data_IF_414035844408
#
_entry.id   IF_414035844408
#
_cell.length_a   1.000
_cell.length_b   1.000
_cell.length_c   1.000
_cell.angle_alpha   90.00
_cell.angle_beta   90.00
_cell.angle_gamma   90.00
#
_symmetry.space_group_name_H-M   'P 1'
#
loop_
_entity.id
_entity.type
_entity.pdbx_description
1 polymer ?
#
# COMPACT_ATOMS: atom_id res chain seq x y z
N UNK A 1 -41.62 -17.99 49.81
CA UNK A 1 -40.40 -18.43 49.05
C UNK A 1 -40.22 -17.64 47.70
N UNK A 2 -39.16 -17.60 47.63
CA UNK A 2 -38.36 -16.33 46.65
C UNK A 2 -38.38 -17.40 45.33
N UNK A 3 -38.87 -17.12 44.16
CA UNK A 3 -38.64 -17.83 42.58
C UNK A 3 -37.02 -16.85 42.34
N UNK A 4 -35.96 -18.22 42.60
CA UNK A 4 -34.86 -18.78 42.04
C UNK A 4 -34.88 -18.89 40.58
N UNK A 5 -34.23 -17.39 39.98
CA UNK A 5 -33.75 -17.80 38.53
C UNK A 5 -32.12 -17.80 38.38
N UNK A 6 -31.60 -18.70 37.19
CA UNK A 6 -30.46 -19.11 37.26
C UNK A 6 -29.89 -18.82 35.50
N UNK A 7 -29.30 -18.45 35.01
CA UNK A 7 -28.72 -17.81 33.96
C UNK A 7 -27.49 -18.74 33.37
N UNK A 8 -27.66 -19.46 32.21
CA UNK A 8 -26.36 -20.22 31.48
C UNK A 8 -26.11 -19.17 30.48
N UNK A 9 -24.57 -19.56 29.89
CA UNK A 9 -24.06 -18.66 28.88
C UNK A 9 -24.41 -19.54 27.88
N UNK A 10 -23.74 -19.44 26.67
CA UNK A 10 -23.35 -19.97 25.38
C UNK A 10 -22.64 -21.69 25.66
N UNK A 11 -21.87 -21.68 26.21
CA UNK A 11 -21.56 -22.89 26.87
C UNK A 11 -22.19 -23.78 27.78
N UNK A 12 -23.38 -23.15 28.05
CA UNK A 12 -24.16 -23.72 28.95
C UNK A 12 -23.05 -23.93 30.65
N UNK A 13 -22.41 -22.62 30.58
CA UNK A 13 -21.49 -22.45 31.94
C UNK A 13 -22.60 -21.77 32.92
N UNK A 14 -23.35 -21.81 34.19
CA UNK A 14 -23.74 -21.03 35.02
C UNK A 14 -23.18 -19.58 35.39
N UNK A 15 -23.88 -18.70 35.21
CA UNK A 15 -23.55 -17.35 34.98
C UNK A 15 -23.57 -16.80 36.87
N UNK A 16 -22.66 -16.42 37.31
CA UNK A 16 -22.29 -15.87 38.49
C UNK A 16 -21.82 -14.80 38.83
N UNK A 17 -21.84 -13.75 39.70
CA UNK A 17 -21.86 -12.79 40.11
C UNK A 17 -19.96 -12.22 39.87
N UNK A 18 -19.20 -13.50 40.17
CA UNK A 18 -17.89 -13.72 40.17
C UNK A 18 -16.65 -13.32 38.30
N UNK A 19 -17.76 -12.80 38.01
CA UNK A 19 -16.95 -12.41 36.50
C UNK A 19 -17.33 -10.63 36.71
N UNK A 20 -16.38 -9.69 36.80
CA UNK A 20 -16.78 -8.16 36.92
C UNK A 20 -17.63 -8.24 35.81
N UNK A 21 -17.76 -8.03 34.26
CA UNK A 21 -18.82 -8.24 33.34
C UNK A 21 -19.81 -8.71 33.17
N UNK A 22 -20.39 -8.81 34.52
CA UNK A 22 -21.49 -9.85 34.58
C UNK A 22 -22.09 -9.05 35.90
N UNK A 23 -23.44 -8.85 35.73
CA UNK A 23 -23.98 -8.13 36.96
C UNK A 23 -25.78 -8.80 37.17
N UNK A 24 -26.15 -9.49 37.63
CA UNK A 24 -27.45 -10.01 38.31
C UNK A 24 -27.82 -8.68 38.94
N UNK A 25 -29.20 -8.30 38.64
CA UNK A 25 -30.26 -7.60 39.44
C UNK A 25 -31.48 -7.82 39.62
N UNK A 26 -32.16 -7.29 39.95
CA UNK A 26 -33.72 -7.57 40.55
C UNK A 26 -33.79 -9.09 40.94
N UNK A 27 -33.03 -9.63 42.12
CA UNK A 27 -33.07 -10.89 42.73
C UNK A 27 -32.54 -11.86 41.56
N UNK A 28 -32.15 -11.31 40.94
CA UNK A 28 -31.26 -12.47 40.00
C UNK A 28 -32.62 -12.53 38.34
N UNK A 29 -33.56 -11.71 38.25
CA UNK A 29 -34.30 -11.92 37.30
C UNK A 29 -33.91 -11.02 35.39
N UNK A 30 -32.79 -10.27 36.28
CA UNK A 30 -31.69 -9.54 34.91
C UNK A 30 -30.81 -9.91 35.26
N UNK A 31 -30.18 -10.55 33.83
CA UNK A 31 -29.05 -10.36 33.61
C UNK A 31 -28.36 -9.21 32.55
N UNK A 32 -27.52 -8.48 33.47
CA UNK A 32 -26.70 -7.38 32.44
C UNK A 32 -25.35 -7.84 32.00
N UNK A 33 -24.82 -7.55 31.02
CA UNK A 33 -23.13 -8.05 30.41
C UNK A 33 -22.61 -6.58 29.84
N UNK A 34 -21.96 -6.34 30.27
CA UNK A 34 -20.72 -5.51 29.92
C UNK A 34 -19.49 -6.02 28.91
N UNK A 35 -19.24 -5.16 28.01
CA UNK A 35 -18.39 -5.21 27.04
C UNK A 35 -17.84 -6.43 26.46
N UNK A 36 -19.62 -7.02 25.82
CA UNK A 36 -19.83 -8.20 24.82
C UNK A 36 -18.78 -8.25 24.32
N UNK A 37 -18.37 -9.62 24.06
CA UNK A 37 -17.60 -10.23 23.49
C UNK A 37 -17.75 -11.56 22.02
N UNK A 38 -17.66 -11.50 21.00
CA UNK A 38 -18.18 -12.00 19.78
C UNK A 38 -17.49 -13.18 20.22
N UNK A 39 -16.64 -13.43 20.54
CA UNK A 39 -16.26 -15.01 20.36
C UNK A 39 -16.82 -15.90 22.32
N UNK A 40 -17.25 -15.57 23.05
CA UNK A 40 -17.63 -15.98 24.40
C UNK A 40 -18.61 -15.73 24.22
N UNK A 41 -19.66 -14.46 24.31
CA UNK A 41 -21.05 -14.54 24.94
C UNK A 41 -22.35 -14.40 23.42
N UNK A 42 -21.65 -14.85 21.93
CA UNK A 42 -22.38 -15.19 21.03
C UNK A 42 -22.95 -16.55 20.75
N UNK A 43 -24.37 -16.66 20.92
CA UNK A 43 -24.77 -18.00 21.19
C UNK A 43 -26.04 -18.31 21.71
N UNK A 44 -26.81 -19.28 22.04
CA UNK A 44 -27.78 -19.65 22.87
C UNK A 44 -27.65 -19.56 24.39
N UNK A 45 -28.27 -18.31 24.68
CA UNK A 45 -28.48 -18.07 26.15
C UNK A 45 -29.77 -18.56 26.97
N UNK A 46 -29.54 -19.31 28.10
CA UNK A 46 -30.73 -19.49 29.16
C UNK A 46 -30.87 -19.13 30.21
N UNK A 47 -32.34 -18.56 30.36
CA UNK A 47 -32.66 -18.70 31.63
C UNK A 47 -33.77 -19.97 32.58
N UNK A 48 -33.14 -20.37 33.58
CA UNK A 48 -34.02 -21.40 34.34
C UNK A 48 -34.71 -20.70 35.63
N UNK A 49 -36.01 -21.45 35.55
CA UNK A 49 -37.23 -20.57 36.76
C UNK A 49 -37.10 -21.79 37.28
N UNK A 50 -36.55 -22.22 38.76
CA UNK A 50 -36.48 -23.12 39.47
C UNK A 50 -37.86 -23.78 39.77
N UNK A 51 -38.51 -22.81 40.46
CA UNK A 51 -40.23 -23.34 41.01
C UNK A 51 -40.84 -23.82 39.57
N UNK A 52 -41.04 -23.46 38.36
CA UNK A 52 -41.69 -23.98 37.20
C UNK A 52 -41.11 -25.07 36.48
N UNK A 53 -39.75 -25.55 36.52
CA UNK A 53 -38.50 -25.72 35.78
C UNK A 53 -38.78 -25.34 34.49
N UNK A 54 -39.16 -24.06 34.64
CA UNK A 54 -39.13 -23.42 33.05
C UNK A 54 -37.93 -22.91 32.78
N UNK A 55 -37.47 -23.32 31.21
CA UNK A 55 -36.03 -23.06 30.48
C UNK A 55 -36.46 -21.97 29.72
N UNK A 56 -35.74 -20.77 29.62
CA UNK A 56 -36.29 -20.01 28.63
C UNK A 56 -34.79 -19.55 28.13
N UNK A 57 -35.01 -19.83 26.46
CA UNK A 57 -33.55 -19.61 25.80
C UNK A 57 -33.55 -18.29 24.75
N UNK A 58 -32.69 -17.69 24.46
CA UNK A 58 -32.92 -16.64 23.62
C UNK A 58 -31.05 -16.71 22.93
N UNK A 59 -31.05 -16.96 21.65
CA UNK A 59 -29.96 -16.69 20.74
C UNK A 59 -29.31 -15.32 21.03
N UNK A 60 -28.38 -14.84 21.33
CA UNK A 60 -27.86 -13.45 20.93
C UNK A 60 -26.93 -13.57 19.91
N UNK A 61 -26.97 -12.82 19.21
CA UNK A 61 -26.10 -12.62 18.17
C UNK A 61 -25.00 -10.95 18.08
N UNK A 62 -23.99 -11.57 18.53
CA UNK A 62 -22.94 -10.37 18.84
C UNK A 62 -22.09 -9.57 17.82
N UNK A 63 -22.39 -8.41 17.15
CA UNK A 63 -21.62 -7.93 16.25
C UNK A 63 -20.23 -7.25 16.89
N UNK A 64 -19.13 -7.55 16.09
CA UNK A 64 -18.20 -6.65 16.51
C UNK A 64 -16.87 -6.53 15.14
N UNK A 65 -15.77 -6.78 15.82
CA UNK A 65 -14.72 -6.93 14.67
C UNK A 65 -14.19 -8.43 14.43
N UNK A 66 -14.27 -8.92 13.21
CA UNK A 66 -13.90 -10.44 12.88
C UNK A 66 -11.75 -10.56 13.76
N UNK A 67 -11.22 -9.69 13.60
CA UNK A 67 -10.41 -10.08 15.01
C UNK A 67 -10.39 -8.82 16.07
N UNK A 68 -10.74 -9.04 17.19
CA UNK A 68 -10.73 -8.86 18.23
C UNK A 68 -9.62 -8.12 18.95
N UNK A 69 -8.46 -8.29 18.01
CA UNK A 69 -6.88 -7.51 18.56
C UNK A 69 -6.94 -5.93 18.61
N UNK A 70 -7.47 -5.29 19.51
CA UNK A 70 -7.81 -3.68 19.56
C UNK A 70 -6.55 -3.33 19.88
N UNK A 71 -6.14 -2.24 19.34
CA UNK A 71 -4.68 -2.03 19.56
C UNK A 71 -3.33 -2.55 19.09
N UNK A 72 -3.90 -3.48 17.97
CA UNK A 72 -2.76 -4.23 17.10
C UNK A 72 -1.76 -3.61 16.49
N UNK A 73 -0.41 -4.02 16.37
CA UNK A 73 0.37 -3.37 16.15
C UNK A 73 0.55 -3.55 14.72
N UNK A 74 0.90 -2.37 14.03
CA UNK A 74 1.49 -3.02 11.98
C UNK A 74 2.68 -2.66 11.83
N UNK A 75 3.57 -2.87 11.32
CA UNK A 75 4.82 -2.65 10.87
C UNK A 75 4.71 -2.66 9.37
N UNK A 76 5.51 -1.70 9.10
CA UNK A 76 5.84 -1.53 7.55
C UNK A 76 6.98 -0.65 6.79
N UNK A 77 7.66 -0.68 5.87
CA UNK A 77 8.86 -0.60 5.82
C UNK A 77 8.46 0.63 4.88
N UNK A 78 9.42 1.67 4.49
CA UNK A 78 8.68 3.35 4.00
C UNK A 78 8.85 2.22 2.41
N UNK A 79 8.19 2.82 1.60
CA UNK A 79 7.49 2.22 -0.02
C UNK A 79 6.58 1.37 0.19
N UNK A 80 6.82 0.53 0.71
CA UNK A 80 5.86 -1.27 0.88
C UNK A 80 4.29 -0.44 0.60
N UNK A 81 3.40 -1.65 0.76
CA UNK A 81 1.83 -1.41 0.99
C UNK A 81 1.81 -1.77 2.10
N UNK A 82 1.16 -1.45 3.29
CA UNK A 82 -0.13 -2.15 4.45
C UNK A 82 -1.67 -1.71 4.17
N UNK A 83 -2.28 -2.80 4.48
CA UNK A 83 -3.61 -2.83 4.73
C UNK A 83 -3.85 -2.89 6.29
N UNK A 84 -4.92 -1.89 6.57
CA UNK A 84 -5.56 -1.77 7.84
C UNK A 84 -6.94 -2.24 7.80
N UNK A 85 -7.53 -3.36 8.32
CA UNK A 85 -8.95 -4.00 8.12
C UNK A 85 -9.52 -3.46 9.75
N UNK A 86 -11.25 -2.59 9.12
CA UNK A 86 -12.06 -2.61 10.16
C UNK A 86 -13.32 -3.79 9.67
N UNK A 87 -13.25 -5.61 9.40
CA UNK A 87 -13.60 -6.11 9.32
C UNK A 87 -14.65 -6.44 10.15
N UNK A 88 -15.74 -6.91 9.78
CA UNK A 88 -16.89 -7.31 11.18
C UNK A 88 -16.56 -8.70 10.92
N UNK A 89 -17.22 -9.78 12.00
CA UNK A 89 -17.89 -10.85 12.21
C UNK A 89 -19.01 -11.11 11.34
N UNK A 90 -19.37 -10.26 10.88
CA UNK A 90 -20.67 -10.29 10.02
C UNK A 90 -20.92 -9.83 8.88
N UNK A 91 -21.45 -10.20 8.02
CA UNK A 91 -21.87 -9.07 6.58
C UNK A 91 -22.86 -8.06 6.88
N UNK A 92 -23.39 -7.09 6.36
CA UNK A 92 -23.62 -5.73 6.52
C UNK A 92 -25.49 -6.09 6.25
N UNK A 93 -24.79 -6.89 5.16
CA UNK A 93 -26.57 -7.70 4.88
C UNK A 93 -27.33 -8.55 5.47
N UNK A 94 -26.70 -8.75 7.06
CA UNK A 94 -27.24 -9.84 7.62
C UNK A 94 -27.72 -8.62 9.15
N UNK A 95 -27.02 -7.71 9.41
CA UNK A 95 -27.73 -6.77 10.13
C UNK A 95 -28.58 -6.46 10.11
N UNK A 96 -29.66 -6.87 10.85
CA UNK A 96 -30.78 -5.86 11.13
C UNK A 96 -30.97 -4.24 10.88
N UNK A 97 -31.37 -4.25 9.84
CA UNK A 97 -32.35 -3.02 9.34
C UNK A 97 -32.29 -1.81 10.72
N UNK A 98 -32.75 -2.01 11.63
CA UNK A 98 -33.55 -1.46 12.51
C UNK A 98 -31.92 -0.63 13.35
N UNK A 99 -30.71 -2.06 13.46
CA UNK A 99 -29.38 -1.34 13.70
C UNK A 99 -28.43 -0.34 12.74
N UNK A 100 -28.54 -1.02 11.28
CA UNK A 100 -27.94 -0.31 10.45
C UNK A 100 -28.65 0.91 10.07
N UNK A 101 -29.42 1.71 10.92
CA UNK A 101 -29.98 2.80 10.42
C UNK A 101 -28.90 4.01 10.09
N UNK A 102 -28.35 4.15 8.85
CA UNK A 102 -27.21 5.32 8.68
C UNK A 102 -25.95 4.96 9.27
N UNK A 103 -25.40 3.65 9.01
CA UNK A 103 -23.93 3.25 9.33
C UNK A 103 -22.96 4.57 8.43
N UNK A 104 -22.40 4.57 10.00
CA UNK A 104 -21.47 6.11 9.23
C UNK A 104 -19.72 5.12 9.46
N UNK A 105 -19.37 5.23 8.66
CA UNK A 105 -17.43 4.57 8.77
C UNK A 105 -16.59 5.75 8.92
N UNK A 106 -16.16 5.71 9.39
CA UNK A 106 -14.88 7.01 10.08
C UNK A 106 -13.50 6.48 10.09
N UNK A 107 -12.63 6.81 9.44
CA UNK A 107 -11.29 6.50 9.89
C UNK A 107 -10.01 7.36 10.35
N UNK A 108 -9.67 7.36 11.30
CA UNK A 108 -8.67 9.11 12.03
C UNK A 108 -7.31 8.44 11.62
N UNK A 109 -6.22 8.92 11.80
CA UNK A 109 -5.35 9.13 12.24
C UNK A 109 -4.74 10.04 13.13
N UNK A 110 -4.11 9.98 13.97
CA UNK A 110 -3.88 10.82 15.41
C UNK A 110 -4.99 11.57 15.87
N UNK A 111 -6.31 11.40 15.85
CA UNK A 111 -7.60 11.82 15.92
C UNK A 111 -7.95 12.35 15.08
N UNK A 112 -7.43 13.13 13.83
CA UNK A 112 -7.72 13.72 12.70
C UNK A 112 -8.22 12.65 11.59
N UNK A 113 -9.62 12.93 11.22
CA UNK A 113 -10.35 12.45 10.20
C UNK A 113 -9.76 12.54 8.58
N UNK A 114 -9.56 11.30 8.33
CA UNK A 114 -8.67 11.11 6.93
C UNK A 114 -9.87 10.58 5.79
N UNK A 115 -10.81 9.79 6.47
CA UNK A 115 -12.02 9.25 5.83
C UNK A 115 -13.05 9.46 6.41
N UNK A 116 -14.44 9.39 5.85
CA UNK A 116 -15.88 9.43 6.42
C UNK A 116 -16.83 9.15 5.03
N UNK A 117 -17.47 7.86 5.09
CA UNK A 117 -18.19 7.70 4.22
C UNK A 117 -19.96 7.03 4.87
N UNK A 118 -20.90 7.13 4.45
CA UNK A 118 -21.92 6.53 4.32
C UNK A 118 -21.96 5.13 4.06
N UNK A 119 -22.16 3.85 5.00
CA UNK A 119 -22.26 2.80 4.35
C UNK A 119 -24.20 2.06 3.87
N UNK A 120 -24.63 3.27 3.33
CA UNK A 120 -25.82 3.00 2.81
C UNK A 120 -25.69 2.20 1.56
N UNK A 121 -24.90 1.98 0.97
CA UNK A 121 -24.74 1.31 -0.32
C UNK A 121 -23.71 0.36 0.10
N UNK A 122 -23.47 -0.37 1.16
CA UNK A 122 -22.36 -1.40 1.34
C UNK A 122 -21.78 -1.82 0.87
N UNK A 123 -20.21 -1.40 -0.08
CA UNK A 123 -19.67 -2.32 -0.31
C UNK A 123 -18.52 -2.24 0.87
N UNK A 124 -17.79 -3.82 0.99
CA UNK A 124 -17.01 -4.23 1.79
C UNK A 124 -15.82 -3.77 2.19
N UNK A 125 -15.16 -3.52 0.55
CA UNK A 125 -14.03 -2.67 0.30
C UNK A 125 -13.17 -1.51 1.18
N UNK A 126 -14.60 -0.35 1.86
CA UNK A 126 -15.04 0.83 2.12
C UNK A 126 -14.11 0.34 3.58
N UNK A 127 -14.37 -0.92 4.31
CA UNK A 127 -13.68 -1.67 5.53
C UNK A 127 -12.75 -2.12 5.71
N UNK A 128 -11.61 -1.29 4.54
CA UNK A 128 -9.85 -1.60 4.44
C UNK A 128 -9.62 -0.18 3.81
N UNK A 129 -8.70 0.05 4.62
CA UNK A 129 -7.70 0.81 4.28
C UNK A 129 -6.55 0.86 3.47
N UNK A 130 -5.97 1.18 2.28
CA UNK A 130 -4.76 0.61 2.04
C UNK A 130 -4.05 1.68 1.84
N UNK A 131 -3.00 1.98 2.43
CA UNK A 131 -1.99 2.83 2.64
C UNK A 131 -0.62 2.27 1.25
N UNK A 132 -0.91 2.87 -0.04
CA UNK A 132 0.44 2.52 -0.90
C UNK A 132 1.50 3.33 -0.70
N UNK A 133 2.67 2.75 -1.06
CA UNK A 133 4.25 3.86 -0.87
C UNK A 133 3.96 4.32 0.55
N UNK A 134 3.92 3.27 1.72
CA UNK A 134 4.16 3.77 2.98
C UNK A 134 4.88 4.85 2.71
N UNK A 135 4.66 6.22 4.06
CA UNK A 135 6.04 6.94 4.00
C UNK A 135 5.87 7.18 5.65
N UNK A 136 6.94 7.80 5.98
CA UNK A 136 7.66 7.60 7.40
C UNK A 136 6.66 8.47 8.23
N UNK A 137 5.79 9.41 7.33
CA UNK A 137 4.95 10.45 8.86
C UNK A 137 3.47 9.24 8.16
N UNK A 138 3.36 8.53 8.05
CA UNK A 138 2.22 7.40 8.10
C UNK A 138 1.73 6.79 9.40
N UNK A 139 3.11 6.85 10.07
CA UNK A 139 3.28 6.17 11.35
C UNK A 139 2.29 6.52 12.48
N UNK A 140 1.74 5.95 13.50
CA UNK A 140 1.27 6.63 14.47
C UNK A 140 0.08 6.08 14.93
N UNK A 141 -1.38 6.22 15.23
CA UNK A 141 -2.53 5.43 15.92
C UNK A 141 -3.44 5.93 14.63
N UNK A 142 -4.01 4.88 14.07
CA UNK A 142 -5.50 4.51 12.95
C UNK A 142 -6.13 3.95 13.68
N UNK A 143 -7.41 4.63 13.36
CA UNK A 143 -8.78 4.41 14.00
C UNK A 143 -9.84 4.35 12.92
N UNK A 144 -10.68 3.16 13.29
CA UNK A 144 -11.35 3.01 12.37
C UNK A 144 -12.74 2.93 13.64
N UNK A 145 -13.94 3.59 13.29
CA UNK A 145 -14.93 3.35 14.11
C UNK A 145 -16.38 3.16 12.59
N UNK A 146 -17.00 2.72 12.92
CA UNK A 146 -18.44 2.34 12.69
C UNK A 146 -19.41 3.07 13.67
N UNK A 147 -20.35 3.58 13.55
CA UNK A 147 -21.40 4.38 13.95
C UNK A 147 -22.81 3.98 13.58
N UNK A 148 -23.21 2.94 14.67
CA UNK A 148 -24.70 2.40 14.10
C UNK A 148 -26.02 3.32 14.50
N UNK A 149 -27.07 3.39 14.64
CA UNK A 149 -28.56 4.23 14.90
C UNK A 149 -27.97 4.44 16.79
N UNK A 150 -27.63 3.36 17.09
CA UNK A 150 -27.56 4.09 19.28
C UNK A 150 -26.02 3.25 19.65
N UNK A 151 -25.16 3.01 18.87
CA UNK A 151 -23.96 2.46 19.11
C UNK A 151 -22.47 2.57 18.20
N UNK A 152 -21.89 2.75 18.33
CA UNK A 152 -20.47 2.71 18.31
C UNK A 152 -19.19 1.48 18.41
N UNK A 153 -19.06 0.85 17.30
CA UNK A 153 -17.80 -0.01 17.06
C UNK A 153 -16.39 1.17 17.03
N UNK A 154 -15.16 0.82 17.65
CA UNK A 154 -14.39 0.76 17.47
C UNK A 154 -13.01 0.49 17.21
N UNK A 155 -12.08 0.34 16.24
CA UNK A 155 -10.56 -0.99 16.55
C UNK A 155 -9.75 0.56 16.24
N UNK A 156 -8.94 0.24 17.11
CA UNK A 156 -7.78 1.24 16.74
C UNK A 156 -6.05 0.51 16.72
N UNK A 157 -5.32 0.41 15.86
CA UNK A 157 -4.61 0.05 15.20
C UNK A 157 -2.91 0.96 15.09
N UNK A 158 -1.87 0.55 15.74
CA UNK A 158 -0.66 1.46 15.91
C UNK A 158 0.35 1.01 14.41
N UNK A 159 0.89 1.84 14.02
CA UNK A 159 0.98 1.32 12.53
C UNK A 159 2.54 2.40 12.50
N UNK A 160 3.53 1.28 12.90
CA UNK A 160 5.00 1.61 13.25
C UNK A 160 5.62 1.39 11.71
N UNK A 161 6.44 2.85 11.68
CA UNK A 161 7.20 2.74 10.35
C UNK A 161 8.51 2.69 10.08
N UNK A 162 9.72 1.97 9.41
CA UNK A 162 11.09 2.04 9.30
C UNK A 162 11.46 2.58 7.99
N UNK A 163 12.39 3.11 7.81
CA UNK A 163 13.00 3.71 6.95
C UNK A 163 14.74 3.61 7.10
N UNK A 164 15.55 3.28 5.92
CA UNK A 164 17.07 3.19 6.37
C UNK A 164 17.55 4.07 4.91
N UNK A 165 18.82 4.67 5.44
CA UNK A 165 19.36 5.90 4.87
C UNK A 165 21.00 5.96 4.76
N UNK A 166 21.39 6.72 4.18
CA UNK A 166 22.89 6.77 4.21
C UNK A 166 23.20 8.15 4.26
N UNK A 167 24.15 8.34 4.78
CA UNK A 167 24.36 9.79 4.47
C UNK A 167 25.21 10.08 2.86
N UNK A 168 25.95 9.33 2.39
CA UNK A 168 25.89 8.89 1.18
C UNK A 168 26.29 7.62 0.43
N UNK A 169 25.40 7.79 -0.82
CA UNK A 169 25.24 6.42 -1.40
C UNK A 169 27.16 5.83 -1.65
N UNK A 170 27.69 6.47 -1.70
CA UNK A 170 28.66 5.23 -2.36
C UNK A 170 30.10 5.60 -1.45
N UNK A 171 30.67 4.10 -1.68
CA UNK A 171 31.89 3.87 -0.63
C UNK A 171 33.23 4.61 -0.95
N UNK A 172 33.68 5.93 -0.93
CA UNK A 172 34.98 6.07 -1.26
C UNK A 172 36.14 5.44 -0.48
N UNK A 173 37.29 5.32 -1.34
CA UNK A 173 38.17 4.20 -0.72
C UNK A 173 38.80 5.06 1.08
N UNK A 174 38.16 6.02 1.24
CA UNK A 174 38.84 6.89 2.35
C UNK A 174 37.89 7.24 3.25
N UNK A 175 36.42 7.05 3.05
CA UNK A 175 35.62 7.41 3.83
C UNK A 175 34.64 6.86 4.29
N UNK A 176 34.61 7.19 5.46
CA UNK A 176 33.13 6.01 6.14
C UNK A 176 32.24 6.24 5.78
N UNK A 177 30.99 5.52 5.32
CA UNK A 177 29.51 5.60 5.62
C UNK A 177 28.60 5.57 6.37
N UNK A 178 27.88 6.53 6.65
CA UNK A 178 27.55 6.20 8.13
C UNK A 178 25.53 6.21 7.36
N UNK A 179 25.32 4.29 7.91
CA UNK A 179 23.98 3.21 7.43
C UNK A 179 23.32 4.87 9.07
N UNK A 180 21.93 5.28 8.45
CA UNK A 180 20.97 5.72 9.27
C UNK A 180 19.82 4.52 9.10
N UNK A 181 19.55 3.48 10.39
CA UNK A 181 18.09 3.30 10.23
C UNK A 181 16.90 3.63 11.37
N UNK A 182 15.89 4.54 10.97
CA UNK A 182 15.20 5.41 12.27
C UNK A 182 13.38 4.61 11.59
N UNK A 183 13.10 4.90 13.17
CA UNK A 183 11.85 3.92 13.36
C UNK A 183 10.63 4.78 13.89
N UNK A 184 9.71 4.87 12.97
CA UNK A 184 8.46 5.96 13.90
C UNK A 184 7.60 5.15 14.62
N UNK A 185 7.18 5.28 16.47
CA UNK A 185 6.58 4.29 16.05
C UNK A 185 6.02 5.28 17.68
N UNK A 186 4.76 4.86 18.47
CA UNK A 186 4.09 5.67 19.93
C UNK A 186 4.87 5.11 20.75
N UNK A 187 5.51 3.80 20.87
CA UNK A 187 6.26 3.65 21.77
C UNK A 187 7.39 2.87 21.79
N UNK A 188 8.85 3.01 22.00
CA UNK A 188 10.08 2.66 21.82
C UNK A 188 11.25 2.06 22.98
N UNK A 189 10.10 1.77 23.96
CA UNK A 189 10.75 1.70 25.24
C UNK A 189 11.63 0.13 25.35
N UNK A 190 10.50 -1.13 24.98
CA UNK A 190 10.90 -1.97 24.65
C UNK A 190 11.55 -2.85 23.40
N UNK A 191 12.07 -1.29 22.24
CA UNK A 191 12.77 -1.75 21.13
C UNK A 191 14.30 -1.59 20.71
N UNK A 192 14.29 -2.41 19.65
CA UNK A 192 15.94 -2.33 19.72
C UNK A 192 16.14 -2.26 18.09
N UNK A 193 17.29 -1.50 17.08
CA UNK A 193 17.90 -1.74 16.19
C UNK A 193 19.29 -2.55 16.24
N UNK A 194 19.05 -3.31 15.21
CA UNK A 194 20.41 -4.07 14.92
C UNK A 194 20.59 -3.71 13.51
N UNK A 195 21.77 -3.50 13.19
CA UNK A 195 23.00 -3.51 11.84
C UNK A 195 23.66 -4.76 11.95
N UNK A 196 23.42 -5.00 10.50
CA UNK A 196 23.77 -6.90 10.61
C UNK A 196 24.33 -6.76 8.90
N UNK A 197 26.04 -7.35 8.61
CA UNK A 197 26.12 -7.74 7.12
C UNK A 197 26.94 -9.11 7.20
N UNK A 198 27.08 -9.47 6.34
CA UNK A 198 27.31 -10.85 6.61
C UNK A 198 29.13 -11.19 7.02
N UNK A 199 29.55 -9.74 6.97
CA UNK A 199 31.07 -9.52 7.67
C UNK A 199 31.30 -9.48 8.79
N UNK A 200 30.50 -8.90 9.32
CA UNK A 200 30.71 -8.23 10.55
C UNK A 200 29.43 -8.56 11.59
N UNK A 201 29.79 -8.73 13.12
CA UNK A 201 29.15 -8.97 14.39
C UNK A 201 27.64 -8.16 14.10
N UNK A 202 26.77 -8.59 14.62
CA UNK A 202 25.33 -7.71 14.71
C UNK A 202 25.82 -6.61 15.91
N UNK A 203 25.49 -5.23 15.53
CA UNK A 203 25.61 -4.00 16.17
C UNK A 203 24.05 -3.75 16.26
N UNK A 204 23.68 -3.46 17.97
CA UNK A 204 22.95 -3.37 17.93
C UNK A 204 22.25 -2.02 19.18
N UNK A 205 21.55 -1.33 19.22
CA UNK A 205 21.19 -0.23 20.00
C UNK A 205 19.80 -0.57 20.79
N UNK A 206 19.36 -0.29 21.98
CA UNK A 206 18.62 -0.54 22.64
C UNK A 206 17.90 1.06 22.79
N UNK A 207 19.20 1.91 23.10
CA UNK A 207 18.57 3.63 23.44
C UNK A 207 18.47 4.12 22.00
N UNK A 208 16.94 4.29 21.61
CA UNK A 208 16.93 5.05 20.82
C UNK A 208 16.67 6.40 20.54
N UNK A 209 17.52 7.36 20.44
CA UNK A 209 16.71 9.04 20.34
C UNK A 209 16.27 9.34 19.35
N UNK A 210 14.68 9.86 19.73
CA UNK A 210 14.36 9.92 18.57
C UNK A 210 14.06 8.90 17.24
N UNK A 211 14.12 7.78 17.87
CA UNK A 211 13.61 6.61 17.45
C UNK A 211 14.86 5.70 16.34
N UNK A 212 16.20 6.13 16.36
CA UNK A 212 17.43 6.05 15.43
C UNK A 212 18.42 5.88 15.76
N UNK A 213 19.19 4.85 15.16
CA UNK A 213 20.34 4.31 15.21
C UNK A 213 21.34 4.36 13.72
N UNK A 214 22.65 4.87 14.01
CA UNK A 214 23.41 5.25 12.83
C UNK A 214 24.52 4.79 13.13
N UNK A 215 25.13 4.18 12.27
CA UNK A 215 25.76 3.11 12.80
C UNK A 215 27.31 3.65 11.58
N UNK A 216 28.49 3.73 11.82
CA UNK A 216 29.73 4.08 10.45
C UNK A 216 30.33 2.81 10.03
N UNK A 217 30.79 2.71 8.73
CA UNK A 217 30.96 1.27 8.09
C UNK A 217 32.06 1.99 6.96
N UNK A 218 32.95 1.01 6.64
CA UNK A 218 33.99 0.86 5.56
C UNK A 218 33.48 -0.60 5.06
N UNK A 219 32.72 -1.26 5.14
CA UNK A 219 31.92 -2.37 4.40
C UNK A 219 31.13 -2.21 2.92
N UNK A 220 31.25 -2.05 1.79
CA UNK A 220 30.32 -2.39 0.89
C UNK A 220 29.32 -3.80 1.14
N UNK A 221 28.31 -3.46 0.42
CA UNK A 221 27.74 -4.40 -0.39
C UNK A 221 25.95 -4.53 0.59
N UNK A 222 25.34 -5.43 0.69
CA UNK A 222 24.32 -5.96 1.52
C UNK A 222 24.61 -5.59 3.38
N UNK A 223 23.64 -4.45 3.77
CA UNK A 223 23.52 -4.19 4.81
C UNK A 223 22.11 -4.34 5.57
N UNK A 224 22.05 -5.26 6.18
CA UNK A 224 19.97 -5.16 6.76
C UNK A 224 20.09 -4.49 8.24
N UNK A 225 19.33 -3.77 8.10
CA UNK A 225 18.72 -3.41 9.77
C UNK A 225 17.50 -4.14 10.23
N UNK A 226 17.26 -4.39 11.32
CA UNK A 226 16.44 -5.30 12.00
C UNK A 226 15.68 -4.08 12.99
N UNK A 227 14.66 -4.12 13.80
CA UNK A 227 13.56 -3.71 13.99
C UNK A 227 13.15 -4.74 15.13
N UNK A 228 13.60 -5.54 16.31
CA UNK A 228 13.99 -6.09 18.11
C UNK A 228 12.83 -5.99 18.33
N UNK A 229 11.74 -6.05 18.69
CA UNK A 229 10.85 -5.81 20.11
C UNK A 229 10.54 -7.33 20.91
N UNK A 230 11.20 -7.30 22.04
CA UNK A 230 10.85 -7.83 23.08
C UNK A 230 11.90 -9.15 22.50
N UNK A 231 12.67 -9.35 21.55
CA UNK A 231 13.45 -10.22 21.53
C UNK A 231 12.98 -10.79 19.87
N UNK A 232 11.92 -10.26 19.76
CA UNK A 232 11.75 -11.35 17.89
C UNK A 232 12.15 -10.12 16.79
N UNK A 233 12.65 -10.31 16.01
CA UNK A 233 11.88 -9.32 14.40
C UNK A 233 11.27 -8.99 14.57
N UNK A 234 10.55 -7.51 14.19
CA UNK A 234 9.83 -7.38 13.94
C UNK A 234 8.74 -6.82 12.44
N UNK A 235 9.99 -6.10 12.14
CA UNK A 235 10.57 -5.62 10.50
C UNK A 235 11.71 -5.81 10.20
N UNK A 236 12.25 -5.58 9.15
CA UNK A 236 13.61 -5.46 8.41
C UNK A 236 13.84 -4.59 7.35
N UNK A 237 15.12 -3.84 7.09
CA UNK A 237 14.46 -3.75 5.66
C UNK A 237 16.28 -3.05 5.46
N UNK A 238 16.83 -4.16 3.90
CA UNK A 238 17.95 -4.09 3.65
C UNK A 238 18.31 -2.57 2.47
N UNK A 239 19.32 -2.24 3.21
CA UNK A 239 20.12 -1.18 2.32
C UNK A 239 21.71 -1.77 1.30
N UNK A 240 21.63 -1.45 0.60
CA UNK A 240 23.21 -1.57 -0.24
C UNK A 240 24.22 -0.59 -0.49
N UNK A 241 25.17 -1.08 0.31
CA UNK A 241 25.84 0.30 -0.20
C UNK A 241 27.64 0.04 -1.18
N UNK A 242 27.34 0.86 -2.39
CA UNK A 242 28.17 0.66 -3.50
C UNK A 242 29.15 0.82 -3.39
N UNK A 243 30.19 0.01 -4.00
CA UNK A 243 31.69 0.68 -3.53
C UNK A 243 31.89 1.48 -4.81
N UNK A 244 32.55 2.64 -4.35
CA UNK A 244 33.19 3.25 -5.80
C UNK A 244 34.25 2.60 -6.27
N UNK A 245 33.72 2.39 -7.69
CA UNK A 245 34.63 1.58 -8.63
C UNK A 245 35.59 2.57 -9.05
N UNK A 246 37.15 1.88 -8.66
CA UNK A 246 38.38 2.43 -9.22
C UNK A 246 38.21 2.34 -10.70
N UNK A 247 37.24 3.05 -11.15
CA UNK A 247 37.80 3.33 -12.40
C UNK A 247 39.57 3.76 -12.50
N UNK A 248 39.74 2.66 -12.39
CA UNK A 248 41.92 2.62 -12.72
C UNK A 248 41.19 2.93 -14.24
N UNK A 249 41.64 4.63 -14.27
CA UNK A 249 42.26 5.12 -15.67
C UNK A 249 43.34 4.46 -15.77
N UNK A 250 44.10 3.35 -16.11
CA UNK A 250 45.06 2.68 -16.00
C UNK A 250 44.73 3.02 -17.76
N UNK A 251 44.40 4.34 -18.40
CA UNK A 251 44.59 4.25 -19.99
C UNK A 251 45.67 3.13 -20.11
N UNK A 252 45.62 2.39 -20.82
CA UNK A 252 46.95 1.60 -21.38
C UNK A 252 47.42 2.58 -21.96
N UNK A 253 49.09 2.57 -21.83
CA UNK A 253 49.95 3.39 -22.66
C UNK A 253 50.11 2.57 -23.92
N UNK A 254 49.20 1.82 -24.68
CA UNK A 254 49.35 1.42 -25.84
C UNK A 254 48.24 1.84 -26.91
N UNK A 255 48.64 3.23 -27.52
CA UNK A 255 48.73 3.20 -28.81
C UNK A 255 49.15 4.75 -29.26
N UNK A 256 50.28 4.33 -29.65
CA UNK A 256 50.71 5.20 -30.31
C UNK A 256 50.37 4.28 -31.80
N UNK A 257 49.86 4.81 -32.70
CA UNK A 257 50.13 4.70 -34.25
C UNK A 257 48.87 4.32 -34.63
N UNK A 258 47.60 5.47 -34.24
CA UNK A 258 46.28 5.96 -35.24
C UNK A 258 46.75 7.09 -35.58
N UNK A 259 47.31 7.90 -35.83
CA UNK A 259 47.79 9.27 -36.49
C UNK A 259 47.31 9.47 -37.75
N UNK A 260 46.82 8.05 -38.60
CA UNK A 260 46.63 8.51 -40.29
C UNK A 260 45.55 7.95 -40.93
N UNK A 261 45.26 6.73 -40.26
CA UNK A 261 44.16 5.13 -40.91
C UNK A 261 42.72 6.13 -40.33
N UNK A 262 42.43 6.26 -39.06
CA UNK A 262 40.98 7.15 -38.56
C UNK A 262 40.59 7.77 -39.46
N UNK A 263 41.48 9.43 -39.62
CA UNK A 263 41.31 10.87 -40.18
C UNK A 263 41.09 10.38 -41.62
N UNK A 264 41.70 9.20 -42.35
CA UNK A 264 41.58 9.12 -44.02
C UNK A 264 40.34 8.72 -43.93
N UNK A 265 39.92 7.66 -43.00
CA UNK A 265 38.71 7.08 -43.46
C UNK A 265 37.18 7.88 -43.11
N UNK A 266 37.75 9.03 -42.33
CA UNK A 266 36.53 9.90 -41.82
C UNK A 266 36.43 10.35 -43.06
N UNK A 267 37.47 11.15 -43.65
CA UNK A 267 37.66 12.00 -44.57
C UNK A 267 37.11 11.24 -45.95
N UNK A 268 36.76 10.28 -46.24
CA UNK A 268 36.54 9.26 -47.35
C UNK A 268 34.64 8.93 -46.58
N UNK A 269 34.45 8.88 -45.27
CA UNK A 269 33.02 8.47 -45.39
C UNK A 269 32.36 9.92 -45.29
N UNK A 270 32.98 11.30 -45.18
CA UNK A 270 32.30 12.68 -45.35
C UNK A 270 32.25 12.58 -46.91
N UNK A 271 33.40 12.37 -47.80
CA UNK A 271 33.31 12.65 -49.00
C UNK A 271 32.20 11.96 -49.83
N UNK A 272 32.14 10.52 -49.30
CA UNK A 272 31.04 9.74 -49.86
C UNK A 272 29.56 10.20 -49.37
N UNK A 273 29.59 10.62 -48.49
CA UNK A 273 28.08 11.28 -47.79
C UNK A 273 27.48 12.07 -48.04
N UNK A 274 28.66 13.13 -48.91
CA UNK A 274 28.46 14.52 -49.57
C UNK A 274 27.76 13.86 -50.86
N UNK A 275 28.73 13.36 -51.99
CA UNK A 275 28.65 12.65 -53.21
C UNK A 275 27.36 12.39 -53.09
N UNK A 276 26.68 11.29 -52.13
CA UNK A 276 25.62 10.74 -51.97
C UNK A 276 24.46 11.72 -51.68
N UNK A 277 24.43 12.51 -51.45
CA UNK A 277 23.82 13.57 -50.94
C UNK A 277 23.34 14.87 -52.10
N UNK A 278 24.17 15.30 -52.94
CA UNK A 278 24.19 16.23 -53.88
C UNK A 278 23.35 14.99 -55.13
N UNK A 279 24.22 13.88 -55.24
CA UNK A 279 23.20 12.77 -56.24
C UNK A 279 21.74 12.71 -56.36
N UNK A 280 21.63 12.53 -54.86
CA UNK A 280 19.92 12.45 -54.62
C UNK A 280 19.47 13.54 -54.66
N UNK A 281 19.79 14.80 -54.01
CA UNK A 281 19.05 15.78 -53.80
C UNK A 281 19.17 16.59 -55.65
N UNK A 282 19.47 16.00 -56.91
CA UNK A 282 19.28 16.14 -58.08
C UNK A 282 18.45 15.21 -58.95
N UNK A 283 18.53 14.10 -58.35
CA UNK A 283 17.52 13.31 -58.62
C UNK A 283 16.34 14.02 -58.38
N UNK A 284 16.26 14.36 -56.94
CA UNK A 284 14.66 14.75 -56.76
C UNK A 284 14.44 16.23 -57.41
N UNK A 285 15.59 17.03 -57.51
CA UNK A 285 15.16 18.34 -58.43
C UNK A 285 14.81 17.89 -59.98
N UNK A 286 15.40 16.80 -60.29
CA UNK A 286 14.84 16.42 -61.75
C UNK A 286 13.18 15.56 -61.60
N UNK A 287 12.91 15.07 -60.29
CA UNK A 287 11.94 14.40 -60.57
C UNK A 287 10.96 15.48 -59.66
N UNK A 288 11.21 16.85 -59.72
CA UNK A 288 10.49 17.71 -59.03
C UNK A 288 9.58 18.58 -60.86
N UNK A 289 10.58 18.42 -61.00
CA UNK A 289 10.66 19.52 -62.67
C UNK A 289 9.81 18.67 -63.67
N UNK A 290 10.09 16.58 -63.48
CA UNK A 290 9.25 16.28 -64.58
C UNK A 290 7.50 15.98 -63.81
N UNK A 291 7.75 16.06 -62.96
CA UNK A 291 6.09 16.22 -62.27
C UNK A 291 5.78 17.26 -62.47
N UNK A 292 6.31 19.11 -62.46
CA UNK A 292 5.83 19.97 -62.72
C UNK A 292 5.32 19.92 -64.36
N UNK A 293 6.20 19.41 -65.01
CA UNK A 293 5.80 18.84 -66.67
C UNK A 293 4.20 17.89 -66.93
N UNK A 294 4.90 17.15 -65.96
CA UNK A 294 3.46 16.34 -66.30
C UNK A 294 1.89 16.94 -65.79
N UNK A 295 2.09 18.29 -65.22
CA UNK A 295 1.00 19.18 -64.36
C UNK A 295 0.30 19.72 -65.56
N UNK A 296 1.14 20.34 -66.63
CA UNK A 296 1.10 21.73 -67.69
C UNK A 296 0.44 20.87 -68.95
N UNK A 297 1.33 18.94 -68.98
CA UNK A 297 0.64 18.43 -70.10
C UNK A 297 -0.92 17.82 -69.70
N UNK A 298 -1.18 17.16 -68.57
CA UNK A 298 -2.48 16.59 -68.50
C UNK A 298 -3.11 17.99 -68.46
N UNK A 299 -3.27 19.26 -67.73
CA UNK A 299 -3.67 20.45 -68.32
C UNK A 299 -4.27 21.09 -69.28
N UNK A 300 -2.96 20.35 -70.61
CA UNK A 300 -3.64 21.00 -72.07
C UNK A 300 -4.26 19.64 -72.57
N UNK A 301 -4.85 18.79 -71.99
CA UNK A 301 -5.65 17.56 -72.14
C UNK A 301 -7.54 18.19 -71.29
N UNK A 302 -7.58 18.16 -70.59
CA UNK A 302 -8.76 18.79 -70.58
C UNK A 302 -9.64 20.05 -71.00
N UNK A 303 -9.51 20.33 -72.43
CA UNK A 303 -10.98 20.76 -73.18
C UNK A 303 -10.74 20.76 -74.68
N UNK A 304 -12.21 19.99 -75.07
CA UNK A 304 -12.89 19.79 -75.96
C UNK A 304 -13.72 18.47 -76.15
N UNK A 305 -14.81 18.28 -75.50
CA UNK A 305 -16.13 17.98 -76.23
C UNK A 305 -17.00 18.51 -75.95
N UNK A 306 -17.70 19.83 -76.52
CA UNK A 306 -19.45 20.21 -76.05
C UNK A 306 -20.19 19.35 -76.67
N UNK A 307 -21.36 19.14 -75.82
CA UNK A 307 -22.37 18.28 -76.12
C UNK A 307 -23.69 19.64 -76.94
N UNK A 308 -23.57 18.61 -78.10
CA UNK A 308 -24.80 18.87 -78.91
C UNK A 308 -25.98 18.03 -78.97
N UNK A 309 -27.04 18.31 -77.91
CA UNK A 309 -28.44 17.43 -78.11
C UNK A 309 -29.10 17.43 -79.06
N UNK A 310 -29.65 17.01 -79.77
CA UNK A 310 -31.11 16.65 -80.42
C UNK A 310 -32.18 15.18 -79.95
N UNK A 311 -32.51 15.82 -79.63
CA UNK A 311 -34.06 15.20 -79.58
C UNK A 311 -34.73 14.68 -81.13
N UNK A 312 -35.30 13.58 -81.53
CA UNK A 312 -36.31 13.13 -82.22
C UNK A 312 -37.36 12.54 -81.76
N UNK A 313 -38.22 12.37 -81.65
CA UNK A 313 -39.52 11.67 -81.72
C UNK A 313 -39.92 10.68 -82.56
N UNK A 314 -40.98 9.92 -81.34
CA UNK A 314 -42.24 9.14 -82.48
C UNK A 314 -41.92 7.42 -82.47
N UNK A 315 -42.78 6.26 -81.81
CA UNK A 315 -43.83 5.94 -82.06
C UNK A 315 -43.58 4.71 -83.62
N UNK A 316 -43.20 2.98 -82.69
CA UNK A 316 -44.82 1.86 -82.89
C UNK A 316 -44.17 1.06 -82.52
#
# INVERSE_FOLDING_TARGET
MSTQVEWFGPNKSKITNKKARWTLQNKDRRLQIKDLKTQEDQGTWECFISRSGLRITRDVRVIGFANSLDGAVMYAAVNSTVVLSCELNTDFQEIPKNILRNPVLRWTKDNKTIVEADLINFNSSLLQQTIDKVQFEHAGEHKCSIAFTRRKLSKTTRLVVMKVSADHPRLDSKENVTLCCHVAAPDLSKAQLCWNNRRDSPKCETHLPEGKFCYETRSAGEWKCSLMVQGEEKLSMIYFVDEASTVSNSFPLTYIAIGGGGMLLLLIIIAVCVFSCKTVKQKRQRARRMAQARQHLLEKKTCQCHRDLTNDYYHA
#
